data_IF_316867695480
#
_entry.id   IF_316867695480
#
_cell.length_a   1.000
_cell.length_b   1.000
_cell.length_c   1.000
_cell.angle_alpha   90.00
_cell.angle_beta   90.00
_cell.angle_gamma   90.00
#
_symmetry.space_group_name_H-M   'P 1'
#
loop_
_entity.id
_entity.type
_entity.pdbx_description
1 polymer ?
#
# COMPACT_ATOMS: atom_id res chain seq x y z
N UNK A 1 -25.11 -11.39 7.13
CA UNK A 1 -23.88 -11.67 8.04
C UNK A 1 -22.76 -10.94 8.28
N UNK A 2 -22.28 -10.36 9.38
CA UNK A 2 -20.96 -9.47 9.38
C UNK A 2 -20.38 -10.53 10.34
N UNK A 3 -18.79 -10.25 10.42
CA UNK A 3 -18.44 -10.54 11.65
C UNK A 3 -18.39 -10.01 12.87
N UNK A 4 -18.02 -11.08 14.05
CA UNK A 4 -18.54 -10.32 15.26
C UNK A 4 -17.32 -10.68 16.07
N UNK A 5 -17.02 -9.98 17.33
CA UNK A 5 -16.36 -10.54 18.35
C UNK A 5 -16.56 -11.49 19.11
N UNK A 6 -15.93 -12.99 19.34
CA UNK A 6 -16.09 -13.90 20.10
C UNK A 6 -15.33 -14.04 21.75
N UNK A 7 -15.22 -12.82 21.98
CA UNK A 7 -14.25 -12.09 23.06
C UNK A 7 -15.19 -11.81 23.85
N UNK A 8 -16.02 -12.07 25.17
CA UNK A 8 -16.07 -10.83 25.96
C UNK A 8 -15.26 -9.53 27.20
N UNK A 9 -13.94 -9.86 26.38
CA UNK A 9 -12.76 -8.44 26.72
C UNK A 9 -12.86 -7.67 25.98
N UNK A 10 -13.43 -6.72 26.11
CA UNK A 10 -13.57 -5.52 25.41
C UNK A 10 -13.43 -4.27 26.12
N UNK A 11 -13.15 -4.12 27.44
CA UNK A 11 -12.97 -2.97 28.40
C UNK A 11 -11.76 -2.06 27.85
N UNK A 12 -10.70 -2.72 27.15
CA UNK A 12 -9.56 -1.27 26.57
C UNK A 12 -10.00 -0.87 24.97
N UNK A 13 -10.73 -2.07 24.37
CA UNK A 13 -11.35 -1.48 23.18
C UNK A 13 -12.00 -0.32 23.25
N UNK A 14 -13.65 -0.73 24.45
CA UNK A 14 -14.00 0.20 24.36
C UNK A 14 -14.06 1.81 24.96
N UNK A 15 -12.42 1.53 26.10
CA UNK A 15 -12.33 2.82 26.73
C UNK A 15 -11.37 3.30 25.00
N UNK A 16 -10.38 3.03 24.26
CA UNK A 16 -10.29 3.62 23.31
C UNK A 16 -11.03 4.37 21.90
N UNK A 17 -12.32 3.61 21.91
CA UNK A 17 -13.65 4.14 21.49
C UNK A 17 -13.82 5.25 21.75
N UNK A 18 -14.04 5.41 23.40
CA UNK A 18 -14.64 6.32 24.20
C UNK A 18 -13.51 7.90 23.77
N UNK A 19 -12.66 7.57 23.67
CA UNK A 19 -11.76 8.60 23.86
C UNK A 19 -11.31 8.92 22.44
N UNK A 20 -11.43 8.52 21.52
CA UNK A 20 -11.15 8.52 19.97
C UNK A 20 -12.45 9.26 20.16
N UNK A 21 -13.78 9.09 20.06
CA UNK A 21 -14.88 9.90 20.11
C UNK A 21 -14.95 10.91 20.37
N UNK A 22 -14.74 11.40 21.97
CA UNK A 22 -14.73 12.84 22.51
C UNK A 22 -13.76 13.55 22.32
N UNK A 23 -12.28 13.04 21.61
CA UNK A 23 -11.20 13.88 20.72
C UNK A 23 -11.73 13.83 19.45
N UNK A 24 -12.42 13.97 18.63
CA UNK A 24 -12.98 13.34 16.71
C UNK A 24 -12.63 14.76 16.12
N UNK A 25 -12.76 16.32 16.92
CA UNK A 25 -12.36 17.46 15.94
C UNK A 25 -10.79 17.27 16.35
N UNK A 26 -10.25 17.32 17.41
CA UNK A 26 -8.84 17.26 17.82
C UNK A 26 -8.40 16.28 16.65
N UNK A 27 -8.04 15.01 16.83
CA UNK A 27 -7.93 14.07 16.09
C UNK A 27 -7.78 14.54 14.56
N UNK A 28 -9.18 15.39 14.01
CA UNK A 28 -8.92 15.26 12.56
C UNK A 28 -8.03 16.69 12.28
N UNK A 29 -7.68 17.43 13.36
CA UNK A 29 -7.09 18.71 13.49
C UNK A 29 -5.39 18.61 13.29
N UNK A 30 -5.29 17.33 14.10
CA UNK A 30 -3.82 16.77 14.20
C UNK A 30 -3.50 15.94 13.09
N UNK A 31 -4.40 15.45 12.41
CA UNK A 31 -4.21 14.71 11.35
C UNK A 31 -3.59 15.46 9.92
N UNK A 32 -4.25 16.60 9.86
CA UNK A 32 -4.46 17.71 8.85
C UNK A 32 -3.11 18.55 8.73
N UNK A 33 -2.45 18.34 10.35
CA UNK A 33 -1.68 19.43 10.70
C UNK A 33 -0.34 18.70 9.79
N UNK A 34 -0.31 17.00 10.00
CA UNK A 34 0.99 16.07 9.99
C UNK A 34 0.64 16.10 8.27
N UNK A 35 -0.57 16.04 7.60
CA UNK A 35 -0.26 16.04 6.61
C UNK A 35 0.18 17.46 5.93
N UNK A 36 0.64 18.29 6.26
CA UNK A 36 1.45 19.43 5.49
C UNK A 36 2.79 19.20 5.99
N UNK A 37 3.30 18.68 6.57
CA UNK A 37 4.57 18.49 7.18
C UNK A 37 5.13 17.27 6.36
N UNK A 38 3.77 16.17 6.01
CA UNK A 38 4.31 14.87 5.15
C UNK A 38 3.37 14.60 4.34
N UNK A 39 4.11 14.55 3.16
CA UNK A 39 2.90 13.56 1.73
C UNK A 39 2.46 12.32 1.97
N UNK A 40 0.71 12.55 1.94
CA UNK A 40 0.65 10.50 1.96
C UNK A 40 0.52 10.30 0.75
N UNK A 41 0.84 9.00 0.34
CA UNK A 41 1.22 7.92 -0.17
C UNK A 41 -0.06 7.91 -1.55
N UNK A 42 0.25 7.96 -3.26
CA UNK A 42 -0.98 8.04 -4.07
C UNK A 42 -2.09 7.05 -3.69
N UNK A 43 -1.75 5.82 -2.68
CA UNK A 43 -2.50 4.95 -2.71
C UNK A 43 -2.25 3.82 -1.02
N UNK A 44 -2.58 3.54 -0.21
CA UNK A 44 -2.44 2.47 0.53
C UNK A 44 -3.59 1.48 1.51
N UNK A 45 -3.06 0.28 1.39
CA UNK A 45 -4.22 -0.75 2.52
C UNK A 45 -3.05 -1.09 3.91
N UNK A 46 -3.94 -1.01 4.81
CA UNK A 46 -3.49 -1.36 6.10
C UNK A 46 -4.28 -2.87 6.75
N UNK A 47 -3.89 -3.16 7.02
CA UNK A 47 -4.55 -5.01 7.89
C UNK A 47 -4.58 -4.21 8.77
N UNK A 48 -5.40 -4.44 10.01
CA UNK A 48 -5.80 -4.37 11.14
C UNK A 48 -6.11 -5.38 11.75
N UNK A 49 -5.29 -5.76 13.19
CA UNK A 49 -6.32 -6.57 14.28
C UNK A 49 -6.56 -6.34 15.38
N UNK A 50 -8.07 -6.12 15.76
CA UNK A 50 -8.89 -6.49 16.84
C UNK A 50 -9.05 -7.32 17.69
N UNK A 51 -8.03 -7.15 18.63
CA UNK A 51 -7.86 -8.26 20.03
C UNK A 51 -8.73 -8.33 21.31
N UNK A 52 -10.04 -7.27 21.20
CA UNK A 52 -10.56 -6.47 22.07
C UNK A 52 -9.89 -5.93 22.80
N UNK A 53 -8.15 -6.64 23.57
CA UNK A 53 -7.42 -5.74 24.43
C UNK A 53 -7.19 -4.61 23.71
N UNK A 54 -6.60 -5.15 22.38
CA UNK A 54 -5.76 -4.12 21.46
C UNK A 54 -6.14 -3.82 19.90
N UNK A 55 -5.90 -2.68 19.40
CA UNK A 55 -6.29 -2.54 18.16
C UNK A 55 -5.25 -1.63 17.23
N UNK A 56 -4.50 -2.92 16.24
CA UNK A 56 -3.23 -2.62 16.09
C UNK A 56 -2.81 -3.49 14.35
N UNK A 57 -2.46 -2.24 13.72
CA UNK A 57 -1.73 -2.25 12.26
C UNK A 57 -0.73 -3.51 12.45
N UNK A 58 -0.97 -4.22 11.39
CA UNK A 58 -0.32 -5.71 11.23
C UNK A 58 0.73 -5.51 10.06
N UNK A 59 0.02 -4.95 9.14
CA UNK A 59 0.62 -4.62 7.65
C UNK A 59 0.16 -3.52 7.11
N UNK A 60 0.93 -3.07 6.37
CA UNK A 60 0.78 -1.43 5.51
C UNK A 60 1.74 -1.80 3.84
N UNK A 61 0.83 -1.85 3.13
CA UNK A 61 0.79 -2.09 1.43
C UNK A 61 0.35 -0.55 0.54
N UNK A 62 1.81 -0.21 -0.12
CA UNK A 62 1.51 0.65 -1.17
C UNK A 62 1.31 0.16 -2.34
N UNK A 63 1.16 -1.18 -3.06
CA UNK A 63 1.04 -1.52 -3.94
C UNK A 63 -0.60 -2.42 -3.36
N UNK A 64 -1.69 -2.33 -2.99
CA UNK A 64 -2.75 -2.77 -2.38
C UNK A 64 -3.47 -3.71 -3.66
N UNK A 65 -3.61 -4.70 -3.95
CA UNK A 65 -4.65 -5.63 -4.54
C UNK A 65 -5.20 -6.37 -4.60
N UNK A 66 -6.95 -5.24 -4.19
CA UNK A 66 -7.62 -5.71 -3.67
C UNK A 66 -8.49 -4.61 -4.26
N UNK A 67 -8.54 -3.81 -5.17
CA UNK A 67 -9.39 -2.71 -5.13
C UNK A 67 -10.82 -3.51 -5.79
N UNK A 68 -10.98 -4.68 -6.55
CA UNK A 68 -12.22 -5.35 -6.92
C UNK A 68 -12.96 -5.61 -5.37
N UNK A 69 -12.61 -5.64 -4.39
CA UNK A 69 -13.16 -5.90 -2.97
C UNK A 69 -13.72 -4.94 -2.62
N UNK A 70 -14.03 -3.82 -2.70
CA UNK A 70 -14.79 -2.13 -2.59
C UNK A 70 -15.82 -2.26 -2.74
N UNK A 71 -16.50 -1.47 -1.53
CA UNK A 71 -18.17 -2.14 -1.76
C UNK A 71 -18.33 -1.34 -3.23
N UNK A 72 -19.27 -1.50 -4.13
CA UNK A 72 -19.37 -0.24 -5.55
C UNK A 72 -20.22 0.62 -4.81
N UNK A 73 -20.61 0.67 -4.14
CA UNK A 73 -21.64 2.15 -3.66
C UNK A 73 -20.56 3.13 -2.76
N UNK A 74 -19.17 2.57 -2.91
CA UNK A 74 -18.60 4.05 -2.84
C UNK A 74 -17.23 4.05 -3.69
N UNK A 75 -17.95 3.81 -4.64
CA UNK A 75 -16.77 3.81 -5.68
C UNK A 75 -16.89 5.62 -6.53
N UNK A 76 -17.82 6.29 -5.96
CA UNK A 76 -17.76 7.62 -6.05
C UNK A 76 -16.93 8.21 -4.89
N UNK A 77 -16.51 7.81 -3.77
CA UNK A 77 -15.65 8.16 -2.73
C UNK A 77 -14.28 7.73 -3.36
N UNK A 78 -13.97 6.70 -4.02
CA UNK A 78 -12.87 6.46 -4.44
C UNK A 78 -12.58 7.10 -5.34
N UNK A 79 -13.48 7.12 -6.49
CA UNK A 79 -12.89 8.42 -7.70
C UNK A 79 -12.28 9.86 -7.14
N UNK A 80 -13.42 10.58 -6.12
CA UNK A 80 -12.91 11.51 -5.26
C UNK A 80 -11.82 11.28 -4.86
N UNK A 81 -11.20 10.76 -4.06
CA UNK A 81 -10.16 10.06 -3.51
C UNK A 81 -8.97 10.27 -4.30
N UNK A 82 -8.53 9.40 -5.25
CA UNK A 82 -8.06 9.40 -6.53
C UNK A 82 -7.93 10.99 -7.15
N UNK A 83 -8.62 11.49 -7.44
CA UNK A 83 -8.70 12.86 -8.10
C UNK A 83 -7.90 13.92 -7.11
N UNK A 84 -8.13 13.57 -5.88
CA UNK A 84 -7.11 14.32 -4.79
C UNK A 84 -5.82 13.69 -5.20
N UNK A 85 -5.65 12.51 -5.31
CA UNK A 85 -4.32 12.02 -4.75
C UNK A 85 -3.55 12.60 -6.62
N UNK A 86 -3.85 12.60 -7.70
CA UNK A 86 -3.48 12.87 -8.53
C UNK A 86 -3.28 14.38 -8.45
N UNK A 87 -4.10 15.23 -7.92
CA UNK A 87 -4.04 16.83 -8.03
C UNK A 87 -2.51 17.41 -7.06
N UNK A 88 -2.31 15.86 -5.88
CA UNK A 88 -1.01 16.30 -4.79
C UNK A 88 -0.29 15.83 -5.92
N UNK A 89 0.03 14.91 -6.46
CA UNK A 89 1.09 13.77 -6.65
C UNK A 89 1.43 13.90 -8.40
N UNK A 90 0.70 14.12 -9.37
CA UNK A 90 1.13 14.49 -10.43
C UNK A 90 -0.04 15.39 -11.12
N UNK A 91 -0.34 16.66 -10.82
CA UNK A 91 -1.29 17.34 -11.18
C UNK A 91 -1.41 17.75 -12.60
N UNK A 92 0.00 17.51 -13.13
CA UNK A 92 0.01 17.62 -15.12
C UNK A 92 -0.58 16.80 -15.48
N UNK A 93 -0.48 15.66 -14.80
CA UNK A 93 -0.84 14.28 -15.56
C UNK A 93 -1.81 14.28 -16.56
N UNK A 94 -2.07 14.16 -17.41
CA UNK A 94 -2.88 13.35 -18.41
C UNK A 94 -3.15 11.90 -19.06
N UNK A 95 -2.09 11.56 -19.21
CA UNK A 95 -2.06 9.91 -19.45
C UNK A 95 -1.08 9.35 -18.73
N UNK A 96 -1.44 8.54 -17.65
CA UNK A 96 -0.77 7.61 -16.66
C UNK A 96 -0.55 5.71 -17.20
N UNK A 97 0.53 5.43 -16.89
CA UNK A 97 1.12 3.68 -17.34
C UNK A 97 0.61 3.61 -15.92
N UNK A 98 0.06 2.08 -15.88
CA UNK A 98 0.07 1.71 -14.83
C UNK A 98 0.41 0.21 -15.02
N UNK A 99 1.28 -0.13 -14.13
CA UNK A 99 2.13 -1.47 -13.84
C UNK A 99 1.84 -2.30 -12.89
N UNK A 100 0.82 -3.41 -13.66
CA UNK A 100 0.61 -4.56 -12.20
C UNK A 100 1.62 -5.65 -12.44
N UNK A 101 1.39 -6.03 -11.16
CA UNK A 101 2.28 -7.81 -11.22
C UNK A 101 2.23 -8.50 -12.24
N UNK A 102 3.28 -9.24 -12.33
CA UNK A 102 3.74 -10.29 -13.80
C UNK A 102 2.45 -11.40 -13.79
N UNK A 103 1.82 -11.81 -12.51
CA UNK A 103 0.77 -12.38 -12.39
C UNK A 103 -0.36 -12.55 -13.44
N UNK A 104 0.10 -13.49 -14.59
CA UNK A 104 -1.08 -13.50 -15.55
C UNK A 104 -2.38 -14.43 -15.32
N UNK A 105 -2.37 -15.23 -14.50
CA UNK A 105 -2.95 -16.72 -13.98
C UNK A 105 -4.24 -16.33 -13.25
N UNK A 106 -3.49 -15.19 -11.91
CA UNK A 106 -4.72 -14.66 -10.86
C UNK A 106 -5.98 -13.94 -11.43
N UNK A 107 -7.23 -14.51 -11.34
CA UNK A 107 -8.00 -13.94 -12.25
C UNK A 107 -8.55 -12.95 -10.91
N UNK A 108 -8.67 -12.96 -9.91
CA UNK A 108 -9.07 -12.08 -8.54
C UNK A 108 -7.80 -10.83 -8.51
N UNK A 109 -6.67 -11.12 -9.44
CA UNK A 109 -5.73 -10.23 -9.30
C UNK A 109 -6.40 -9.20 -10.14
N UNK A 110 -6.34 -9.62 -12.01
CA UNK A 110 -7.07 -8.97 -12.24
C UNK A 110 -8.16 -8.50 -12.36
N UNK A 111 -8.98 -8.69 -11.67
CA UNK A 111 -10.00 -7.88 -11.37
C UNK A 111 -10.08 -7.39 -10.51
N UNK A 112 -8.85 -7.18 -10.02
CA UNK A 112 -8.33 -5.99 -9.25
C UNK A 112 -7.70 -4.74 -10.08
N UNK A 113 -6.67 -4.80 -11.16
CA UNK A 113 -6.05 -4.15 -11.75
C UNK A 113 -7.16 -3.55 -12.89
N UNK A 114 -8.54 -4.20 -13.39
CA UNK A 114 -9.60 -3.42 -13.87
C UNK A 114 -10.16 -2.56 -12.96
N UNK A 115 -10.84 -2.85 -11.73
CA UNK A 115 -11.13 -1.83 -11.06
C UNK A 115 -10.34 -0.78 -10.82
N UNK A 116 -9.17 -1.01 -10.49
CA UNK A 116 -7.95 0.21 -10.20
C UNK A 116 -7.97 1.15 -11.49
N UNK A 117 -7.68 0.44 -12.51
CA UNK A 117 -7.56 0.95 -13.89
C UNK A 117 -9.17 1.91 -14.29
N UNK A 118 -10.13 1.06 -13.60
CA UNK A 118 -11.64 1.67 -13.87
C UNK A 118 -11.87 3.62 -12.94
N UNK A 119 -11.65 3.54 -11.78
CA UNK A 119 -11.65 3.86 -11.08
C UNK A 119 -10.69 5.41 -11.40
N UNK A 120 -9.55 4.93 -11.81
CA UNK A 120 -8.12 5.75 -12.17
C UNK A 120 -8.66 6.82 -13.60
N UNK A 121 -9.39 6.15 -14.54
CA UNK A 121 -10.58 6.71 -15.95
C UNK A 121 -11.52 7.68 -15.38
N UNK A 122 -12.84 7.12 -14.36
CA UNK A 122 -13.53 8.09 -13.62
C UNK A 122 -12.73 9.71 -13.36
N UNK A 123 -11.42 9.25 -12.84
CA UNK A 123 -10.70 10.32 -11.69
C UNK A 123 -10.10 11.05 -12.93
N UNK A 124 -10.40 10.91 -14.47
CA UNK A 124 -10.18 11.91 -15.40
C UNK A 124 -8.97 11.74 -16.30
N UNK A 125 -8.11 10.27 -15.70
CA UNK A 125 -6.79 10.18 -16.51
C UNK A 125 -7.44 9.11 -17.66
N UNK A 126 -6.17 9.25 -18.50
CA UNK A 126 -6.54 8.65 -19.46
C UNK A 126 -5.28 6.99 -19.41
N UNK A 127 -5.84 5.74 -18.72
CA UNK A 127 -4.41 4.95 -18.25
C UNK A 127 -4.55 3.50 -19.28
N UNK A 128 -3.75 3.00 -19.54
CA UNK A 128 -3.23 1.82 -20.07
C UNK A 128 -2.22 1.00 -19.37
N UNK A 129 -2.46 -0.21 -19.28
CA UNK A 129 -1.78 -0.73 -18.39
C UNK A 129 -0.23 -1.51 -19.30
N UNK A 130 0.86 -1.52 -18.86
CA UNK A 130 1.96 -2.10 -19.33
C UNK A 130 2.20 -3.09 -18.46
N UNK A 131 2.82 -4.42 -18.87
CA UNK A 131 3.18 -5.03 -18.99
C UNK A 131 4.80 -5.24 -18.92
N UNK A 132 5.54 -5.90 -17.34
CA UNK A 132 7.15 -5.72 -17.48
C UNK A 132 7.29 -6.92 -17.39
N UNK A 133 6.11 -8.20 -17.73
CA UNK A 133 6.43 -9.32 -17.57
C UNK A 133 7.13 -9.45 -19.30
N UNK A 134 8.08 -10.39 -19.44
CA UNK A 134 8.77 -11.15 -20.72
C UNK A 134 7.72 -12.11 -21.65
N UNK A 135 6.83 -12.67 -21.10
CA UNK A 135 6.21 -13.91 -22.02
C UNK A 135 4.77 -12.91 -22.69
N UNK A 136 4.58 -11.59 -22.03
CA UNK A 136 3.60 -10.60 -22.97
C UNK A 136 4.41 -9.61 -23.80
N UNK A 137 4.69 -10.17 -25.01
CA UNK A 137 5.47 -9.68 -25.95
C UNK A 137 4.89 -8.71 -27.14
N UNK A 138 3.16 -8.77 -27.10
CA UNK A 138 2.11 -8.40 -27.98
C UNK A 138 1.19 -7.79 -27.00
N UNK A 139 0.29 -6.80 -27.64
CA UNK A 139 -1.47 -6.42 -26.82
C UNK A 139 -1.74 -7.74 -26.65
N UNK A 140 -2.30 -7.90 -25.31
CA UNK A 140 -2.85 -9.09 -24.63
C UNK A 140 -3.68 -9.13 -23.93
N UNK A 141 -5.32 -9.72 -25.19
CA UNK A 141 -6.08 -9.54 -24.14
C UNK A 141 -6.77 -10.73 -23.27
N UNK A 142 -7.13 -10.33 -21.89
CA UNK A 142 -7.13 -11.21 -20.84
C UNK A 142 -8.29 -10.63 -20.06
N UNK A 143 -9.60 -12.10 -20.14
CA UNK A 143 -11.03 -11.82 -19.44
C UNK A 143 -10.61 -12.39 -17.95
N UNK A 144 -11.32 -11.37 -17.13
CA UNK A 144 -11.54 -11.13 -15.87
C UNK A 144 -12.88 -12.21 -15.40
N UNK A 145 -13.23 -13.23 -15.95
CA UNK A 145 -14.23 -14.32 -15.82
C UNK A 145 -15.50 -13.83 -14.83
N UNK A 146 -15.09 -12.10 -15.01
CA UNK A 146 -16.79 -11.83 -14.40
C UNK A 146 -17.48 -10.66 -16.16
N UNK A 147 -17.06 -11.00 -17.47
CA UNK A 147 -17.14 -10.19 -18.71
C UNK A 147 -16.66 -9.11 -18.64
N UNK A 148 -15.21 -8.79 -17.78
CA UNK A 148 -14.75 -7.65 -18.32
C UNK A 148 -13.19 -8.08 -18.96
N UNK A 149 -12.89 -7.61 -19.53
CA UNK A 149 -11.42 -7.96 -20.12
C UNK A 149 -10.31 -6.39 -19.96
N UNK A 150 -9.23 -6.92 -19.88
CA UNK A 150 -7.87 -6.14 -19.45
C UNK A 150 -7.40 -6.04 -20.98
N UNK A 151 -6.72 -5.12 -21.44
CA UNK A 151 -6.01 -5.32 -22.40
C UNK A 151 -4.10 -4.95 -21.55
N UNK A 152 -3.42 -5.84 -21.87
CA UNK A 152 -2.22 -5.66 -21.44
C UNK A 152 -0.94 -5.58 -22.74
N UNK A 153 -0.16 -4.73 -22.46
CA UNK A 153 0.66 -4.43 -23.60
C UNK A 153 2.17 -4.23 -23.04
N UNK A 154 2.91 -4.59 -23.73
CA UNK A 154 4.11 -5.16 -23.53
C UNK A 154 4.61 -3.09 -23.37
N UNK A 155 5.50 -3.32 -22.47
CA UNK A 155 6.04 -1.54 -21.74
C UNK A 155 7.29 -1.79 -22.50
N UNK A 156 8.04 -1.09 -23.09
CA UNK A 156 8.76 -0.23 -23.97
C UNK A 156 9.51 0.63 -23.69
N UNK A 157 10.71 0.25 -23.37
CA UNK A 157 11.60 1.56 -22.94
C UNK A 157 12.56 2.40 -24.18
N UNK A 158 12.20 3.55 -24.18
CA UNK A 158 12.91 4.34 -24.97
C UNK A 158 13.72 5.44 -24.75
N UNK A 159 14.78 5.49 -24.67
CA UNK A 159 15.93 6.59 -23.98
C UNK A 159 15.54 6.15 -22.53
N UNK A 160 14.78 7.12 -21.78
CA UNK A 160 14.73 7.18 -20.38
C UNK A 160 13.35 7.16 -20.23
N UNK A 161 12.35 7.17 -20.70
CA UNK A 161 11.21 6.74 -21.08
C UNK A 161 10.32 5.53 -21.01
N UNK A 162 9.32 5.05 -20.26
CA UNK A 162 8.54 4.23 -20.47
C UNK A 162 6.90 4.44 -21.42
N UNK A 163 6.65 3.76 -22.41
CA UNK A 163 5.86 4.08 -23.57
C UNK A 163 5.30 3.02 -24.46
N UNK A 164 3.97 2.97 -24.27
CA UNK A 164 2.96 1.87 -25.13
C UNK A 164 3.04 2.56 -26.88
N UNK A 165 2.16 1.78 -27.51
CA UNK A 165 2.27 2.33 -28.62
C UNK A 165 1.23 3.71 -28.76
N UNK A 166 1.81 4.41 -29.16
CA UNK A 166 0.95 5.73 -29.81
C UNK A 166 0.78 6.58 -28.26
N UNK A 167 1.60 5.68 -27.08
CA UNK A 167 0.94 6.16 -25.62
C UNK A 167 2.79 6.69 -24.78
N UNK A 168 2.68 7.93 -24.71
CA UNK A 168 3.63 8.59 -23.76
C UNK A 168 3.43 8.97 -22.13
N UNK A 169 3.28 8.52 -21.08
CA UNK A 169 2.62 8.59 -19.66
C UNK A 169 3.26 10.45 -19.19
N UNK A 170 2.50 10.69 -19.07
CA UNK A 170 3.34 11.75 -17.90
C UNK A 170 3.69 10.99 -16.37
N UNK A 171 3.31 9.73 -15.82
CA UNK A 171 3.67 9.16 -14.64
C UNK A 171 3.28 7.58 -14.72
N UNK A 172 3.79 6.91 -14.03
CA UNK A 172 4.06 5.59 -14.20
C UNK A 172 3.71 5.23 -12.63
N UNK A 173 2.43 4.53 -12.52
CA UNK A 173 1.57 3.98 -11.30
C UNK A 173 2.14 2.15 -11.10
N UNK A 174 2.73 1.86 -10.03
CA UNK A 174 3.20 0.41 -9.84
C UNK A 174 2.02 0.23 -9.00
N UNK A 175 1.19 -1.03 -9.28
CA UNK A 175 0.83 -1.96 -8.37
C UNK A 175 1.41 -3.24 -8.65
N UNK A 176 2.27 -3.22 -8.66
CA UNK A 176 3.75 -4.55 -8.54
C UNK A 176 4.50 -3.76 -7.01
N UNK A 177 4.57 -5.47 -6.30
CA UNK A 177 5.51 -4.87 -4.92
C UNK A 177 6.70 -4.52 -5.56
N UNK A 178 7.52 -5.19 -6.58
CA UNK A 178 8.80 -5.27 -6.77
C UNK A 178 9.83 -5.83 -5.99
N UNK A 179 8.79 -7.11 -5.01
CA UNK A 179 9.49 -8.18 -4.05
C UNK A 179 10.34 -8.59 -4.86
N UNK A 180 10.98 -8.94 -6.23
CA UNK A 180 12.02 -9.85 -6.72
C UNK A 180 12.99 -8.83 -6.99
N UNK A 181 13.30 -7.59 -6.61
CA UNK A 181 14.12 -6.62 -7.18
C UNK A 181 13.21 -5.80 -8.18
N UNK A 182 14.07 -4.28 -8.52
CA UNK A 182 13.61 -3.65 -8.97
C UNK A 182 14.31 -3.84 -10.68
N UNK A 183 13.44 -3.88 -11.66
CA UNK A 183 14.08 -4.07 -12.92
C UNK A 183 14.64 -3.15 -13.78
N UNK A 184 15.53 -3.53 -14.17
CA UNK A 184 16.24 -2.20 -14.68
C UNK A 184 15.74 -1.86 -15.41
N UNK A 185 14.41 -2.13 -16.38
CA UNK A 185 13.79 -1.58 -17.22
C UNK A 185 12.94 -0.26 -16.52
N UNK A 186 12.85 -0.27 -14.99
CA UNK A 186 12.41 1.06 -14.09
C UNK A 186 13.44 2.12 -14.27
N UNK A 187 14.67 1.33 -13.88
CA UNK A 187 15.77 2.23 -13.21
C UNK A 187 16.18 3.38 -13.89
N UNK A 188 16.29 4.82 -13.92
CA UNK A 188 16.72 6.02 -14.21
C UNK A 188 15.87 6.63 -15.30
N UNK A 189 14.05 6.05 -15.00
CA UNK A 189 13.52 7.04 -16.05
C UNK A 189 13.09 8.23 -15.48
N UNK A 190 12.84 9.03 -16.34
CA UNK A 190 12.49 10.69 -16.49
C UNK A 190 10.88 10.68 -15.68
N UNK A 191 10.03 9.51 -15.89
CA UNK A 191 8.43 9.72 -15.60
C UNK A 191 8.61 9.26 -13.97
N UNK A 192 7.82 10.17 -12.99
CA UNK A 192 7.52 9.93 -11.87
C UNK A 192 6.80 8.45 -11.52
N UNK A 193 7.35 7.39 -10.79
CA UNK A 193 7.16 5.96 -10.47
C UNK A 193 6.28 6.63 -8.96
N UNK A 194 5.28 5.76 -8.85
CA UNK A 194 4.30 6.01 -8.11
C UNK A 194 4.04 4.54 -7.34
N UNK A 195 4.45 4.53 -5.89
CA UNK A 195 5.05 5.23 -5.13
C UNK A 195 6.97 5.15 -5.80
N UNK A 196 7.81 5.94 -5.34
CA UNK A 196 8.69 5.70 -5.50
C UNK A 196 9.75 4.80 -4.78
N UNK A 197 10.72 4.53 -6.19
CA UNK A 197 11.55 3.27 -5.98
C UNK A 197 11.90 2.32 -4.49
N UNK A 198 12.67 3.59 -4.02
CA UNK A 198 13.10 3.79 -2.45
C UNK A 198 11.73 3.38 -1.58
N UNK A 199 10.66 3.03 -1.94
CA UNK A 199 9.28 3.07 -0.93
C UNK A 199 9.44 0.78 -1.54
N UNK A 200 9.94 0.76 -2.29
CA UNK A 200 9.46 -0.59 -2.97
C UNK A 200 10.11 -1.92 -1.94
N UNK A 201 9.62 -2.59 -1.95
CA UNK A 201 9.64 -4.23 -1.16
C UNK A 201 11.24 -4.39 -1.22
N UNK A 202 12.02 -4.41 -2.11
CA UNK A 202 13.43 -5.07 -2.17
C UNK A 202 14.30 -3.88 -1.05
N UNK A 203 14.00 -2.37 -0.97
CA UNK A 203 14.75 -1.67 -0.22
C UNK A 203 14.35 -1.08 1.30
N UNK A 204 13.06 -1.48 1.16
CA UNK A 204 12.28 -0.99 3.07
C UNK A 204 12.93 -2.66 4.17
N UNK A 205 13.80 -1.99 4.61
CA UNK A 205 13.70 -2.53 5.88
C UNK A 205 12.64 -2.39 7.09
N UNK A 206 11.88 -3.60 7.32
CA UNK A 206 10.75 -3.59 8.36
C UNK A 206 10.89 -3.05 9.50
N UNK A 207 12.28 -3.07 10.25
CA UNK A 207 12.85 -2.26 11.51
C UNK A 207 12.60 -1.15 11.21
N UNK A 208 12.72 -0.32 10.26
CA UNK A 208 12.77 0.90 10.08
C UNK A 208 11.25 1.86 9.56
N UNK A 209 10.60 0.65 9.17
CA UNK A 209 9.25 0.88 9.19
C UNK A 209 8.46 0.73 10.58
N UNK A 210 8.66 -0.16 11.27
CA UNK A 210 8.18 -0.61 12.99
C UNK A 210 8.94 0.88 13.77
N UNK A 211 10.05 1.25 13.17
CA UNK A 211 10.46 2.90 14.30
C UNK A 211 9.70 3.95 13.68
N UNK A 212 9.34 3.97 11.98
CA UNK A 212 8.37 4.93 12.11
C UNK A 212 7.37 5.22 12.74
N UNK A 213 6.55 3.95 12.83
CA UNK A 213 5.31 3.77 13.62
C UNK A 213 5.27 3.94 14.93
N UNK A 214 6.73 3.45 15.73
CA UNK A 214 6.19 3.81 16.80
C UNK A 214 6.98 5.19 17.44
N UNK A 215 6.99 5.97 16.23
CA UNK A 215 7.26 7.72 17.04
C UNK A 215 5.90 8.15 16.43
N UNK A 216 5.28 7.68 15.32
CA UNK A 216 3.62 8.40 15.25
C UNK A 216 2.58 7.73 16.35
N UNK A 217 2.76 6.61 16.62
CA UNK A 217 2.19 5.73 17.98
C UNK A 217 2.10 6.57 19.41
N UNK A 218 3.63 6.61 19.50
CA UNK A 218 3.99 7.71 20.62
C UNK A 218 3.24 9.14 20.81
N UNK A 219 3.24 9.38 19.98
CA UNK A 219 2.99 11.13 19.46
C UNK A 219 1.35 11.56 20.03
N UNK A 220 0.93 10.23 18.91
CA UNK A 220 -0.53 10.57 19.18
C UNK A 220 -1.18 9.68 20.09
N UNK A 221 -0.59 8.83 21.07
CA UNK A 221 -1.11 8.42 22.44
C UNK A 221 -0.72 9.32 23.40
N UNK A 222 0.39 10.11 23.49
CA UNK A 222 0.58 11.37 24.55
C UNK A 222 -0.12 12.47 23.76
N UNK A 223 -0.71 12.92 22.95
CA UNK A 223 -2.00 13.89 22.31
C UNK A 223 -2.75 13.67 22.91
N UNK A 224 -3.56 11.72 22.95
CA UNK A 224 -4.61 11.75 23.58
C UNK A 224 -4.62 11.29 24.65
N UNK A 225 -3.63 10.84 25.17
CA UNK A 225 -3.69 10.51 26.84
C UNK A 225 -3.88 9.10 27.13
N UNK A 226 -3.77 8.50 25.86
CA UNK A 226 -3.65 7.05 26.02
C UNK A 226 -2.75 5.91 26.15
N UNK A 227 -3.15 4.70 26.45
CA UNK A 227 -1.70 3.77 26.06
C UNK A 227 -1.42 3.13 25.27
N UNK A 228 0.06 3.85 24.83
CA UNK A 228 0.48 3.37 23.10
C UNK A 228 0.58 2.20 23.23
N UNK A 229 0.45 0.84 23.63
CA UNK A 229 0.68 -0.30 23.77
C UNK A 229 -0.90 -0.88 23.23
N UNK A 230 -2.16 -0.13 23.63
CA UNK A 230 -3.53 -0.49 22.41
C UNK A 230 -3.21 -0.11 21.38
N UNK A 231 -2.42 0.55 20.77
CA UNK A 231 -2.42 0.76 19.16
C UNK A 231 -1.09 0.33 19.04
N UNK A 232 0.24 0.36 19.32
CA UNK A 232 1.49 -0.19 18.72
C UNK A 232 2.05 -1.72 19.27
N UNK A 233 1.79 -2.65 18.67
CA UNK A 233 2.72 -4.18 18.47
C UNK A 233 4.37 -3.79 19.35
N UNK A 234 4.91 -4.31 20.22
CA UNK A 234 6.23 -4.20 20.84
C UNK A 234 7.17 -5.00 19.52
N UNK A 235 8.17 -4.57 19.47
CA UNK A 235 9.16 -5.21 18.46
C UNK A 235 10.51 -5.04 18.36
N UNK A 236 11.28 -5.67 18.25
CA UNK A 236 12.92 -6.02 18.59
C UNK A 236 13.66 -6.27 17.27
N UNK A 237 14.69 -6.34 17.09
CA UNK A 237 15.77 -6.54 16.32
C UNK A 237 17.01 -7.62 16.36
N UNK A 238 17.40 -8.63 15.83
CA UNK A 238 18.50 -9.15 15.70
C UNK A 238 19.24 -9.09 14.52
N UNK A 239 20.82 -8.99 14.94
CA UNK A 239 21.30 -9.07 13.60
C UNK A 239 22.26 -10.31 13.57
N UNK A 240 23.32 -10.59 12.41
CA UNK A 240 24.31 -11.60 12.09
C UNK A 240 23.86 -12.85 12.37
N UNK A 241 22.62 -12.94 12.09
CA UNK A 241 22.09 -14.43 12.07
C UNK A 241 21.83 -15.08 10.67
N UNK A 242 22.86 -16.35 11.06
CA UNK A 242 22.65 -17.58 9.79
C UNK A 242 22.15 -18.56 10.24
N UNK A 243 20.73 -18.84 9.67
CA UNK A 243 19.84 -19.79 9.94
C UNK A 243 20.36 -21.08 9.52
N UNK A 244 20.97 -21.47 8.26
CA UNK A 244 22.07 -22.48 7.62
C UNK A 244 22.93 -23.12 8.69
N UNK A 245 23.97 -21.88 9.32
CA UNK A 245 24.78 -21.90 10.17
C UNK A 245 24.63 -22.32 11.67
N UNK A 246 22.99 -21.89 12.25
CA UNK A 246 23.23 -21.98 13.75
C UNK A 246 23.54 -21.38 14.38
N UNK A 247 23.68 -19.76 13.59
CA UNK A 247 24.77 -18.88 14.07
C UNK A 247 23.66 -17.57 14.79
N UNK A 248 23.93 -17.18 15.82
CA UNK A 248 22.78 -16.39 16.80
C UNK A 248 21.55 -16.72 17.05
N UNK A 249 21.61 -18.58 17.21
CA UNK A 249 20.39 -19.06 17.81
C UNK A 249 19.91 -18.49 19.29
N UNK A 250 20.83 -18.47 20.36
CA UNK A 250 20.99 -18.00 21.91
C UNK A 250 20.64 -16.21 21.60
N UNK A 251 20.82 -15.27 21.00
CA UNK A 251 20.96 -14.01 20.77
C UNK A 251 19.28 -13.81 20.13
N UNK A 252 18.78 -14.69 19.24
CA UNK A 252 17.23 -14.87 18.98
C UNK A 252 16.44 -15.29 19.89
N UNK A 253 16.67 -16.37 20.77
CA UNK A 253 16.11 -16.52 22.00
C UNK A 253 15.75 -15.52 23.18
N UNK A 254 17.07 -15.26 23.27
CA UNK A 254 17.19 -14.09 24.51
C UNK A 254 16.29 -12.56 24.08
N UNK A 255 15.95 -12.20 22.70
CA UNK A 255 15.27 -11.47 22.58
C UNK A 255 13.82 -12.14 22.34
N UNK A 256 13.16 -12.75 21.98
CA UNK A 256 12.04 -13.17 22.38
C UNK A 256 11.99 -12.95 23.51
N UNK A 257 12.47 -14.09 24.45
CA UNK A 257 12.24 -13.81 26.17
C UNK A 257 11.76 -12.99 26.41
N UNK A 258 13.26 -12.27 26.13
CA UNK A 258 13.19 -10.47 26.49
C UNK A 258 11.58 -9.48 25.85
N UNK A 259 10.92 -9.99 24.89
CA UNK A 259 9.66 -9.59 24.31
C UNK A 259 8.38 -10.03 25.12
N UNK A 260 8.37 -11.00 25.31
CA UNK A 260 7.31 -12.47 26.15
C UNK A 260 6.93 -12.04 27.07
#
# INVERSE_FOLDING_TARGET
MVPHLTTALNGPLLALEKNILSAMPKIEHWFRTQWLEHSSPFYASVDLRNAGFKLAPVDTNLFPGGFNNLNPAFTPLCVQAATVAVEKICPEAHRLLLIPENHTRNTYYLRNVAALANILRQAGLDVRIGSINPEITEPTSIETHDGQTILLEPVKRVKNRLVLDGFDSCAVLLNNDLSGGIPEILQGIEQNLIPPLHAGWATRRKSQHFSAYNRVAKEFSEFLGIDEWLINPYFDTASGIDFQARVGEDEMAAKVESLL
#
